data_IF_205624802596
#
_entry.id   IF_205624802596
#
_cell.length_a   1.000
_cell.length_b   1.000
_cell.length_c   1.000
_cell.angle_alpha   90.00
_cell.angle_beta   90.00
_cell.angle_gamma   90.00
#
_symmetry.space_group_name_H-M   'P 1'
#
loop_
_entity.id
_entity.type
_entity.pdbx_description
1 polymer ?
#
# COMPACT_ATOMS: atom_id res chain seq x y z
N UNK A 1 -11.60 19.88 -6.06
CA UNK A 1 -12.66 19.01 -5.72
C UNK A 1 -13.71 19.36 -4.69
N UNK A 2 -13.30 20.64 -3.53
CA UNK A 2 -14.16 21.35 -2.66
C UNK A 2 -14.61 20.33 -1.60
N UNK A 3 -14.14 19.50 -1.56
CA UNK A 3 -15.16 18.13 -0.40
C UNK A 3 -14.15 18.99 1.25
N UNK A 4 -14.91 18.53 2.07
CA UNK A 4 -14.42 18.71 3.78
C UNK A 4 -12.90 17.96 3.73
N UNK A 5 -12.50 18.16 4.63
CA UNK A 5 -11.11 17.89 4.94
C UNK A 5 -11.04 17.92 6.15
N UNK A 6 -10.36 16.45 6.70
CA UNK A 6 -10.46 16.18 8.60
C UNK A 6 -9.39 16.49 8.26
N UNK A 7 -9.00 18.06 8.67
CA UNK A 7 -7.61 18.62 9.30
C UNK A 7 -7.57 19.92 9.44
N UNK A 8 -6.84 20.29 10.19
CA UNK A 8 -6.63 21.85 11.01
C UNK A 8 -6.21 22.80 10.47
N UNK A 9 -5.85 22.03 8.79
CA UNK A 9 -4.85 22.78 7.82
C UNK A 9 -4.80 22.03 7.02
N UNK A 10 -4.83 22.27 5.26
CA UNK A 10 -4.59 21.57 4.51
C UNK A 10 -4.27 22.53 3.31
N UNK A 11 -3.14 22.30 2.67
CA UNK A 11 -2.45 22.86 1.67
C UNK A 11 -1.86 21.89 0.45
N UNK A 12 -2.70 22.10 -0.97
CA UNK A 12 -2.11 21.05 -1.93
C UNK A 12 -2.11 21.73 -3.35
N UNK A 13 -1.19 21.08 -4.36
CA UNK A 13 -0.51 21.73 -5.29
C UNK A 13 -1.93 21.02 -6.68
N UNK A 14 -2.55 22.06 -7.30
CA UNK A 14 -3.68 21.41 -8.28
C UNK A 14 -3.22 20.65 -9.30
N UNK A 15 -3.22 19.47 -9.44
CA UNK A 15 -3.15 18.22 -10.39
C UNK A 15 -4.45 17.50 -11.35
N UNK A 16 -3.68 17.30 -12.86
CA UNK A 16 -4.14 17.71 -14.05
C UNK A 16 -5.58 15.61 -13.89
N UNK A 17 -5.21 15.18 -13.05
CA UNK A 17 -6.00 14.10 -12.80
C UNK A 17 -5.08 12.89 -12.02
N UNK A 18 -6.12 12.27 -11.04
CA UNK A 18 -6.28 11.66 -10.05
C UNK A 18 -6.32 9.86 -10.35
N UNK A 19 -5.27 9.52 -10.07
CA UNK A 19 -5.54 7.46 -9.90
C UNK A 19 -5.72 6.91 -9.08
N UNK A 20 -6.51 6.11 -8.37
CA UNK A 20 -6.52 5.71 -7.05
C UNK A 20 -6.83 3.53 -7.75
N UNK A 21 -6.53 3.36 -6.84
CA UNK A 21 -6.33 1.35 -6.97
C UNK A 21 -6.36 1.41 -5.52
N UNK A 22 -7.40 1.68 -4.68
CA UNK A 22 -8.21 1.06 -3.21
C UNK A 22 -9.01 0.25 -2.72
N UNK A 23 -9.39 -0.76 -2.44
CA UNK A 23 -10.48 -1.78 -2.48
C UNK A 23 -11.02 -1.78 -3.62
N UNK A 24 -9.87 -2.39 -4.96
CA UNK A 24 -10.42 -2.55 -5.96
C UNK A 24 -11.65 -3.78 -5.94
N UNK A 25 -12.82 -3.90 -6.16
CA UNK A 25 -14.02 -5.05 -5.95
C UNK A 25 -13.71 -5.84 -7.52
N UNK A 26 -14.12 -6.74 -7.16
CA UNK A 26 -14.15 -7.80 -7.94
C UNK A 26 -14.98 -7.60 -9.42
N UNK A 27 -14.57 -7.24 -10.77
CA UNK A 27 -15.56 -6.88 -11.65
C UNK A 27 -15.86 -8.38 -12.27
N UNK A 28 -16.35 -9.10 -11.78
CA UNK A 28 -17.18 -10.25 -12.25
C UNK A 28 -17.39 -10.40 -13.57
N UNK A 29 -18.19 -9.13 -14.10
CA UNK A 29 -18.91 -9.10 -15.37
C UNK A 29 -18.36 -8.92 -16.66
N UNK A 30 -16.92 -8.82 -16.34
CA UNK A 30 -15.48 -8.70 -17.69
C UNK A 30 -15.15 -9.94 -17.34
N UNK A 31 -14.79 -10.77 -16.50
CA UNK A 31 -14.34 -12.24 -16.32
C UNK A 31 -12.57 -12.13 -16.21
N UNK A 32 -12.07 -10.53 -15.67
CA UNK A 32 -10.83 -10.32 -15.48
C UNK A 32 -10.95 -10.87 -13.79
N UNK A 33 -9.37 -11.24 -13.63
CA UNK A 33 -9.32 -11.83 -12.45
C UNK A 33 -8.67 -10.41 -11.92
N UNK A 34 -8.81 -10.01 -10.47
CA UNK A 34 -8.67 -8.20 -9.62
C UNK A 34 -7.57 -8.39 -10.07
N UNK A 35 -6.09 -9.05 -10.04
CA UNK A 35 -4.70 -9.29 -10.24
C UNK A 35 -5.13 -8.26 -11.98
N UNK A 36 -5.83 -8.84 -12.77
CA UNK A 36 -5.24 -8.07 -13.98
C UNK A 36 -6.52 -6.74 -13.95
N UNK A 37 -7.24 -6.73 -13.37
CA UNK A 37 -7.67 -5.29 -13.29
C UNK A 37 -7.25 -4.68 -12.93
N UNK A 38 -6.18 -4.58 -11.88
CA UNK A 38 -5.46 -3.47 -10.91
C UNK A 38 -4.14 -3.65 -12.27
N UNK A 39 -3.53 -4.18 -12.56
CA UNK A 39 -2.32 -4.50 -13.99
C UNK A 39 -2.56 -3.19 -14.38
N UNK A 40 -4.31 -3.53 -15.59
CA UNK A 40 -4.39 -2.60 -15.85
C UNK A 40 -4.65 -1.01 -15.44
N UNK A 41 -5.18 -0.84 -14.23
CA UNK A 41 -5.56 0.69 -13.72
C UNK A 41 -3.70 1.22 -13.58
N UNK A 42 -2.77 0.57 -13.17
CA UNK A 42 -1.55 1.19 -13.47
C UNK A 42 -0.93 1.63 -14.30
N UNK A 43 -1.15 0.10 -15.41
CA UNK A 43 -0.73 0.19 -17.07
C UNK A 43 -1.14 1.98 -17.36
N UNK A 44 -2.40 2.43 -17.05
CA UNK A 44 -3.19 3.79 -17.54
C UNK A 44 -3.09 5.18 -16.51
N UNK A 45 -2.16 5.11 -15.79
CA UNK A 45 -1.74 6.13 -14.74
C UNK A 45 -0.41 6.27 -15.28
N UNK A 46 0.02 5.06 -15.36
CA UNK A 46 1.84 5.09 -16.28
C UNK A 46 1.76 5.89 -17.31
N UNK A 47 0.57 5.56 -18.26
CA UNK A 47 0.45 6.38 -19.70
C UNK A 47 0.39 7.55 -19.10
N UNK A 48 -0.35 7.71 -18.94
CA UNK A 48 -0.94 9.46 -18.32
C UNK A 48 0.16 10.27 -17.69
N UNK A 49 1.13 9.80 -16.45
CA UNK A 49 2.51 9.93 -16.33
C UNK A 49 3.64 10.00 -17.64
N UNK A 50 3.59 8.97 -18.48
CA UNK A 50 4.29 9.12 -19.50
C UNK A 50 4.22 10.26 -20.37
N UNK A 51 2.84 10.68 -20.73
CA UNK A 51 2.21 11.81 -21.26
C UNK A 51 2.51 13.10 -20.67
N UNK A 52 3.46 13.13 -19.79
CA UNK A 52 3.36 14.66 -19.13
C UNK A 52 2.59 15.03 -17.78
N UNK A 53 1.11 14.19 -18.00
CA UNK A 53 0.79 14.76 -17.12
C UNK A 53 1.33 15.15 -15.76
N UNK A 54 0.82 15.73 -14.79
CA UNK A 54 0.72 16.19 -13.23
C UNK A 54 -0.58 15.56 -12.60
N UNK A 55 -0.01 14.08 -12.16
CA UNK A 55 -0.88 13.24 -11.58
C UNK A 55 -0.60 13.19 -9.98
N UNK A 56 -1.42 13.04 -9.09
CA UNK A 56 -1.75 12.67 -8.09
C UNK A 56 -2.54 10.76 -8.58
N UNK A 57 -1.53 9.94 -7.86
CA UNK A 57 -1.26 8.68 -7.59
C UNK A 57 -1.46 7.74 -6.55
N UNK A 58 -2.99 6.98 -6.18
CA UNK A 58 -2.65 6.67 -4.79
C UNK A 58 -3.16 4.94 -5.12
N UNK A 59 -1.95 4.20 -4.85
CA UNK A 59 -2.31 2.32 -4.90
C UNK A 59 -2.01 1.75 -3.26
N UNK A 60 -2.81 1.34 -2.93
CA UNK A 60 -3.37 0.43 -1.72
C UNK A 60 -2.96 -1.11 -1.93
N UNK A 61 -1.98 -1.54 -1.39
CA UNK A 61 -1.42 -3.15 -1.52
C UNK A 61 -1.28 -3.43 -2.82
N UNK A 62 -0.49 -2.56 -3.55
CA UNK A 62 -0.23 -2.99 -5.07
C UNK A 62 0.36 -5.00 -5.17
N UNK A 63 -0.64 -5.50 -6.15
CA UNK A 63 -0.36 -6.34 -6.54
C UNK A 63 -0.74 -7.61 -5.72
N UNK A 64 -1.56 -7.57 -4.41
CA UNK A 64 -2.01 -8.37 -3.65
C UNK A 64 -2.71 -9.85 -3.96
N UNK A 65 -2.98 -9.31 -5.09
CA UNK A 65 -3.68 -10.60 -5.95
C UNK A 65 -3.07 -11.46 -6.91
N UNK A 66 -1.70 -11.80 -6.20
CA UNK A 66 -1.25 -13.03 -6.72
C UNK A 66 0.20 -13.08 -6.28
N UNK A 67 1.27 -14.05 -6.51
CA UNK A 67 2.19 -14.85 -5.46
C UNK A 67 3.25 -13.94 -5.39
N UNK A 68 3.92 -14.27 -3.80
CA UNK A 68 4.49 -13.43 -2.78
C UNK A 68 5.59 -12.51 -4.09
N UNK A 69 6.27 -13.27 -4.46
CA UNK A 69 7.43 -12.98 -5.57
C UNK A 69 6.92 -12.07 -6.32
N UNK A 70 5.86 -12.35 -6.95
CA UNK A 70 5.48 -11.47 -7.96
C UNK A 70 5.15 -10.21 -7.33
N UNK A 71 4.01 -9.81 -6.79
CA UNK A 71 3.72 -9.11 -6.03
C UNK A 71 4.67 -8.14 -5.26
N UNK A 72 5.85 -8.69 -4.82
CA UNK A 72 7.01 -7.97 -4.36
C UNK A 72 8.04 -7.54 -5.87
N UNK A 73 7.96 -8.36 -6.62
CA UNK A 73 8.62 -7.94 -7.78
C UNK A 73 8.09 -6.31 -8.57
N UNK A 74 7.12 -6.73 -8.88
CA UNK A 74 6.11 -5.91 -9.58
C UNK A 74 5.99 -4.48 -8.99
N UNK A 75 5.64 -4.92 -7.05
CA UNK A 75 5.39 -3.77 -6.49
C UNK A 75 7.06 -2.66 -6.29
N UNK A 76 8.00 -3.30 -6.33
CA UNK A 76 9.27 -2.35 -6.47
C UNK A 76 9.61 -1.45 -8.08
N UNK A 77 9.51 -2.32 -9.14
CA UNK A 77 9.87 -2.29 -10.28
C UNK A 77 8.67 -0.67 -10.61
N UNK A 78 7.38 -1.09 -10.05
CA UNK A 78 6.57 -0.01 -10.22
C UNK A 78 6.43 1.17 -9.35
N UNK A 79 6.90 1.02 -7.89
CA UNK A 79 7.62 1.84 -7.00
C UNK A 79 8.71 3.09 -7.63
N UNK A 80 9.57 1.86 -8.68
CA UNK A 80 10.63 2.47 -8.36
C UNK A 80 11.02 3.62 -10.08
N UNK A 81 9.90 3.30 -11.06
CA UNK A 81 9.23 3.45 -11.95
C UNK A 81 8.43 5.14 -11.86
N UNK A 82 7.73 5.21 -10.53
CA UNK A 82 6.83 5.93 -10.52
C UNK A 82 7.79 6.95 -10.05
N UNK A 83 8.75 6.41 -9.24
CA UNK A 83 9.74 7.74 -8.68
C UNK A 83 10.52 8.46 -9.49
N UNK A 84 10.72 8.27 -10.97
CA UNK A 84 11.56 9.44 -11.64
C UNK A 84 10.50 10.39 -12.50
N UNK A 85 8.95 10.13 -12.26
CA UNK A 85 8.05 11.25 -12.45
C UNK A 85 7.81 12.54 -11.66
N UNK A 86 8.64 13.20 -11.34
CA UNK A 86 9.14 13.83 -10.28
C UNK A 86 7.90 15.37 -9.90
N UNK A 87 6.91 15.52 -11.41
CA UNK A 87 5.68 16.04 -11.56
C UNK A 87 4.68 15.27 -11.01
N UNK A 88 4.91 14.32 -11.15
CA UNK A 88 3.93 13.45 -9.86
C UNK A 88 3.73 13.27 -8.29
N UNK A 89 2.97 13.38 -8.10
CA UNK A 89 3.16 12.73 -6.62
C UNK A 89 1.96 11.56 -6.42
N UNK A 90 2.81 10.58 -6.19
CA UNK A 90 2.35 9.34 -5.44
C UNK A 90 2.32 8.68 -4.00
N UNK A 91 1.25 8.05 -3.49
CA UNK A 91 1.27 7.09 -2.32
C UNK A 91 1.42 6.03 -2.54
N UNK A 92 1.88 5.10 -2.19
CA UNK A 92 1.82 3.43 -2.58
C UNK A 92 1.73 3.09 -0.73
N UNK A 93 0.33 2.14 0.04
CA UNK A 93 0.62 1.72 0.72
C UNK A 93 1.35 0.18 0.20
N UNK A 94 1.79 -0.32 0.86
CA UNK A 94 2.48 -2.36 0.93
C UNK A 94 2.82 -2.74 2.62
N UNK A 95 2.61 -3.81 2.68
CA UNK A 95 2.62 -4.84 3.92
C UNK A 95 3.96 -5.42 3.55
N UNK A 96 4.47 -5.51 2.44
CA UNK A 96 5.69 -6.01 2.46
C UNK A 96 7.19 -5.11 2.67
N UNK A 97 7.38 -5.81 3.71
CA UNK A 97 9.22 -4.50 4.52
C UNK A 97 10.05 -4.26 3.42
N UNK A 98 10.18 -5.55 2.52
CA UNK A 98 11.08 -6.14 1.78
C UNK A 98 11.05 -4.61 0.70
N UNK A 99 10.86 -4.64 0.07
CA UNK A 99 9.91 -3.51 -0.74
C UNK A 99 10.52 -2.25 -0.43
N UNK A 100 9.98 -1.40 0.81
CA UNK A 100 10.82 -0.41 1.12
C UNK A 100 12.02 -0.87 1.54
N UNK A 101 12.47 -1.70 2.36
CA UNK A 101 14.07 -1.99 2.28
C UNK A 101 14.88 -1.83 1.48
N UNK A 102 14.62 -2.34 0.07
CA UNK A 102 14.82 -2.31 -1.34
C UNK A 102 15.26 -1.01 -1.80
N UNK A 103 14.12 0.24 -1.71
CA UNK A 103 13.83 0.95 -1.86
C UNK A 103 14.35 2.79 -1.13
N UNK A 104 15.28 2.26 0.19
CA UNK A 104 15.91 2.78 0.44
C UNK A 104 17.02 3.73 -0.04
N UNK A 105 17.52 3.20 -0.79
CA UNK A 105 18.56 4.14 -1.20
C UNK A 105 17.96 5.13 -2.66
N UNK A 106 16.52 5.14 -2.73
CA UNK A 106 15.75 6.01 -3.62
C UNK A 106 15.42 7.61 -2.59
N UNK A 107 16.37 8.23 -3.01
CA UNK A 107 16.22 9.78 -2.48
C UNK A 107 14.83 10.64 -2.61
N UNK A 108 14.48 9.84 -3.69
CA UNK A 108 12.64 10.34 -4.26
C UNK A 108 11.80 10.10 -3.25
N UNK A 109 11.96 9.03 -2.55
CA UNK A 109 10.87 7.86 -1.74
C UNK A 109 11.16 8.65 -0.30
N UNK A 110 9.75 8.82 0.32
CA UNK A 110 9.60 9.25 1.92
C UNK A 110 9.12 7.88 2.45
N UNK A 111 9.63 7.01 3.16
CA UNK A 111 8.71 6.41 4.03
C UNK A 111 8.21 6.53 5.36
N UNK A 112 7.06 6.00 5.36
CA UNK A 112 6.14 6.32 6.44
C UNK A 112 5.72 5.59 7.31
N UNK A 113 5.01 5.02 8.19
CA UNK A 113 3.83 3.76 8.70
C UNK A 113 3.27 4.57 9.98
N UNK A 114 2.42 3.72 10.27
CA UNK A 114 0.92 4.03 11.51
C UNK A 114 2.14 3.07 12.52
N UNK A 115 2.56 3.39 13.65
CA UNK A 115 2.95 2.15 14.43
C UNK A 115 1.55 1.88 15.44
N UNK A 116 1.98 0.60 16.27
CA UNK A 116 1.12 -0.58 16.83
C UNK A 116 1.42 -0.24 18.10
N UNK A 117 0.95 0.14 19.17
CA UNK A 117 1.43 0.11 20.14
C UNK A 117 1.07 -1.28 21.21
N UNK A 118 1.71 -2.09 21.64
CA UNK A 118 0.70 -3.02 22.79
C UNK A 118 0.34 -2.15 24.12
N UNK A 119 -0.98 -2.49 24.60
CA UNK A 119 -1.68 -2.21 26.02
C UNK A 119 -1.86 -3.44 26.84
N UNK A 120 -0.96 -3.94 26.89
CA UNK A 120 -1.04 -5.73 27.69
C UNK A 120 -1.20 -6.59 26.54
N UNK A 121 -2.38 -7.68 26.22
CA UNK A 121 -1.89 -8.22 25.23
C UNK A 121 -3.17 -7.91 24.12
N UNK A 122 -3.07 -6.58 24.03
CA UNK A 122 -4.25 -6.35 22.94
C UNK A 122 -3.51 -4.96 22.03
N UNK A 123 -3.29 -4.99 20.83
CA UNK A 123 -2.57 -3.75 20.10
C UNK A 123 -3.94 -2.42 20.03
N UNK A 124 -3.11 -1.80 20.41
CA UNK A 124 -3.71 0.00 19.85
C UNK A 124 -3.09 0.54 18.75
N UNK A 125 -4.14 0.72 17.89
CA UNK A 125 -3.75 1.96 16.76
C UNK A 125 -3.41 2.99 17.27
N UNK A 126 -1.82 3.58 16.94
CA UNK A 126 -2.18 5.02 17.55
C UNK A 126 -2.37 6.24 16.29
N UNK A 127 -3.00 5.56 14.90
CA UNK A 127 -3.78 6.63 14.24
C UNK A 127 -2.47 7.85 13.56
N UNK A 128 -1.48 7.82 14.25
CA UNK A 128 0.17 8.82 13.82
C UNK A 128 0.98 8.31 13.04
N UNK A 129 0.82 9.06 11.76
CA UNK A 129 2.20 8.48 11.24
C UNK A 129 3.05 9.29 11.58
N UNK A 130 4.67 8.40 11.42
CA UNK A 130 5.92 8.40 11.64
C UNK A 130 6.56 8.31 10.63
N UNK A 131 7.64 8.40 10.60
CA UNK A 131 8.69 8.37 9.42
C UNK A 131 9.73 7.21 9.84
N UNK A 132 9.76 6.61 8.68
CA UNK A 132 10.37 5.29 8.70
C UNK A 132 9.85 4.09 8.17
N UNK A 133 10.24 2.87 7.99
CA UNK A 133 9.84 2.06 8.02
C UNK A 133 9.71 0.91 8.87
N UNK A 134 8.45 0.28 9.16
CA UNK A 134 7.99 -0.38 10.39
C UNK A 134 8.37 -2.04 10.29
N UNK A 135 8.98 -2.21 11.38
CA UNK A 135 9.41 -3.96 11.51
C UNK A 135 8.70 -4.40 12.17
N UNK A 136 7.36 -4.29 12.53
CA UNK A 136 6.51 -4.68 13.30
C UNK A 136 5.81 -5.93 12.65
N UNK A 137 5.66 -7.80 13.40
CA UNK A 137 5.21 -8.55 12.60
C UNK A 137 3.88 -9.13 13.27
N UNK A 138 3.11 -7.95 13.87
CA UNK A 138 1.66 -8.40 14.44
C UNK A 138 1.06 -9.70 14.23
N UNK A 139 1.16 -9.84 13.16
CA UNK A 139 0.02 -10.97 12.20
C UNK A 139 0.27 -12.24 13.05
N UNK A 140 1.29 -13.06 13.19
CA UNK A 140 1.54 -14.18 13.56
C UNK A 140 1.58 -13.79 15.65
N UNK A 141 1.78 -12.56 16.14
CA UNK A 141 1.49 -12.72 17.75
C UNK A 141 -0.21 -12.07 17.59
N UNK A 142 -0.82 -12.22 16.89
CA UNK A 142 -3.12 -12.33 16.87
C UNK A 142 -3.05 -13.38 16.66
N UNK A 143 -2.44 -14.03 15.39
CA UNK A 143 -3.27 -16.11 15.59
C UNK A 143 -2.89 -16.65 16.98
N UNK A 144 -1.55 -16.08 17.62
CA UNK A 144 -1.34 -16.88 18.92
C UNK A 144 -2.25 -16.28 19.82
N UNK A 145 -2.53 -15.32 20.30
CA UNK A 145 -3.26 -14.79 21.06
C UNK A 145 -4.88 -14.95 21.09
N UNK A 146 -5.10 -15.21 19.77
CA UNK A 146 -6.37 -16.08 19.99
C UNK A 146 -6.37 -17.48 19.83
N UNK A 147 -5.52 -17.87 20.22
CA UNK A 147 -5.49 -19.22 20.91
C UNK A 147 -5.48 -20.36 19.30
N UNK A 148 -5.35 -19.74 18.27
CA UNK A 148 -5.76 -20.94 17.28
C UNK A 148 -4.79 -22.43 17.62
N UNK A 149 -3.34 -22.01 17.57
CA UNK A 149 -2.42 -23.20 17.53
C UNK A 149 -2.45 -24.14 18.32
N UNK A 150 -2.97 -23.32 19.92
CA UNK A 150 -3.93 -24.52 21.18
C UNK A 150 -4.65 -24.99 20.89
N UNK A 151 -6.11 -24.41 20.01
CA UNK A 151 -7.15 -24.94 19.67
C UNK A 151 -6.53 -26.12 18.55
N UNK A 152 -5.78 -26.18 17.32
CA UNK A 152 -5.80 -26.78 16.51
C UNK A 152 -4.46 -28.06 17.10
N UNK A 153 -3.82 -28.02 18.21
CA UNK A 153 -2.98 -28.88 18.88
C UNK A 153 -4.11 -30.26 19.28
N UNK A 154 -4.91 -29.20 20.35
CA UNK A 154 -5.72 -30.26 21.42
C UNK A 154 -7.15 -31.08 20.56
N UNK A 155 -7.09 -31.11 19.28
CA UNK A 155 -7.46 -32.16 18.39
C UNK A 155 -6.53 -33.37 18.21
N UNK A 156 -5.52 -33.12 18.12
CA UNK A 156 -4.41 -34.41 17.62
C UNK A 156 -4.10 -35.32 18.91
N UNK A 157 -4.68 -35.24 20.29
CA UNK A 157 -4.28 -36.11 21.36
C UNK A 157 -6.39 -36.63 21.61
#
# INVERSE_FOLDING_TARGET
>A
MGFPVAAKSFGFSIREGLYSSINVADNIGLGYSHFYAEVVRVKQAALAAAAGKRLLLMFDELFKGTNVKDAYDGTLLVTEGFADYRECVFVISTHIIEVGEALKKNNNIRFTYMPTIMDGPHPRYTYQMKEGITEDRQGMMIIRQEGILELLNSLQA
#
